data_IF_256781943927
#
_entry.id   IF_256781943927
#
_cell.length_a   1.000
_cell.length_b   1.000
_cell.length_c   1.000
_cell.angle_alpha   90.00
_cell.angle_beta   90.00
_cell.angle_gamma   90.00
#
_symmetry.space_group_name_H-M   'P 1'
#
loop_
_entity.id
_entity.type
_entity.pdbx_description
1 polymer ?
#
# COMPACT_ATOMS: atom_id res chain seq x y z
N UNK A 1 -7.28 13.20 22.47
CA UNK A 1 -8.57 12.96 21.62
C UNK A 1 -7.95 12.64 19.95
N UNK A 2 -7.60 11.31 19.90
CA UNK A 2 -6.71 10.65 18.72
C UNK A 2 -8.14 9.32 18.63
N UNK A 3 -8.77 9.55 17.66
CA UNK A 3 -9.51 8.41 17.41
C UNK A 3 -9.58 8.21 15.51
N UNK A 4 -9.30 9.44 14.82
CA UNK A 4 -9.30 9.09 13.92
C UNK A 4 -8.27 8.07 12.83
N UNK A 5 -7.11 8.25 13.52
CA UNK A 5 -5.90 7.32 12.69
C UNK A 5 -6.14 5.75 12.62
N UNK A 6 -6.95 5.43 14.14
CA UNK A 6 -7.13 4.08 14.64
C UNK A 6 -8.05 3.80 13.41
N UNK A 7 -9.42 4.54 13.21
CA UNK A 7 -10.44 4.52 12.17
C UNK A 7 -10.09 3.76 10.53
N UNK A 8 -8.67 4.13 10.07
CA UNK A 8 -8.13 3.57 9.23
C UNK A 8 -7.29 2.22 9.37
N UNK A 9 -6.56 1.58 10.50
CA UNK A 9 -6.21 0.92 10.99
C UNK A 9 -7.22 -0.60 11.10
N UNK A 10 -8.35 -0.12 11.28
CA UNK A 10 -9.62 -0.55 11.62
C UNK A 10 -10.08 -1.18 10.73
N UNK A 11 -10.86 -0.16 9.51
CA UNK A 11 -10.99 -0.54 7.69
C UNK A 11 -10.18 -1.31 7.80
N UNK A 12 -8.45 -1.47 8.06
CA UNK A 12 -7.81 -2.54 6.92
C UNK A 12 -7.78 -3.42 7.53
N UNK A 13 -8.02 -3.85 9.08
CA UNK A 13 -8.35 -5.19 9.69
C UNK A 13 -9.16 -5.66 9.33
N UNK A 14 -10.60 -5.42 8.83
CA UNK A 14 -11.92 -6.20 8.99
C UNK A 14 -11.81 -6.23 7.07
N UNK A 15 -10.90 -5.75 6.44
CA UNK A 15 -11.05 -6.21 4.67
C UNK A 15 -10.03 -7.58 4.42
N UNK A 16 -8.75 -8.03 5.67
CA UNK A 16 -8.59 -9.32 5.96
C UNK A 16 -9.04 -10.09 6.63
N UNK A 17 -9.64 -10.91 7.26
CA UNK A 17 -10.25 -10.79 8.53
C UNK A 17 -9.17 -12.42 9.33
N UNK A 18 -7.77 -12.33 8.73
CA UNK A 18 -6.97 -13.54 9.06
C UNK A 18 -5.55 -13.58 9.84
N UNK A 19 -5.39 -12.04 11.10
CA UNK A 19 -4.24 -12.42 11.99
C UNK A 19 -4.94 -12.36 13.32
N UNK A 20 -4.88 -13.78 14.04
CA UNK A 20 -5.20 -13.71 15.12
C UNK A 20 -3.41 -13.68 16.16
N UNK A 21 -3.95 -12.47 16.96
CA UNK A 21 -2.32 -12.46 17.57
C UNK A 21 -2.65 -13.27 19.09
N UNK A 22 -2.19 -14.37 19.15
CA UNK A 22 -2.19 -15.20 20.34
C UNK A 22 -1.01 -16.63 20.00
N UNK A 23 -0.21 -16.01 20.59
CA UNK A 23 0.75 -17.34 21.49
C UNK A 23 1.18 -18.15 20.60
N UNK A 24 2.52 -19.02 21.08
CA UNK A 24 3.66 -18.56 21.94
C UNK A 24 4.88 -19.05 20.98
N UNK A 25 6.36 -18.77 21.09
CA UNK A 25 7.37 -19.42 21.32
C UNK A 25 7.36 -20.53 22.36
N UNK A 26 8.56 -21.49 21.82
CA UNK A 26 9.11 -22.46 22.00
C UNK A 26 10.56 -22.37 22.17
N UNK A 27 11.47 -22.59 23.97
CA UNK A 27 12.41 -22.07 23.98
C UNK A 27 13.10 -23.41 23.77
N UNK A 28 14.40 -23.70 23.06
CA UNK A 28 15.31 -24.88 23.22
C UNK A 28 14.55 -26.25 22.38
N UNK A 29 15.62 -26.82 21.99
CA UNK A 29 16.58 -27.69 22.29
C UNK A 29 17.60 -28.39 21.13
N UNK A 30 19.08 -28.19 21.48
CA UNK A 30 20.15 -28.69 20.42
C UNK A 30 19.69 -29.85 20.19
N UNK A 31 20.33 -29.97 18.64
CA UNK A 31 21.01 -31.46 17.71
C UNK A 31 21.54 -30.77 16.56
N UNK A 32 22.67 -30.79 16.51
CA UNK A 32 23.97 -31.69 16.20
C UNK A 32 23.82 -31.84 14.33
N UNK A 33 25.28 -31.27 14.56
CA UNK A 33 26.26 -31.67 13.06
C UNK A 33 25.19 -32.30 11.65
N UNK A 34 25.34 -31.34 10.95
CA UNK A 34 25.97 -32.00 9.61
C UNK A 34 26.70 -30.71 8.75
N UNK A 35 27.56 -30.35 9.00
CA UNK A 35 28.20 -29.33 7.92
C UNK A 35 29.38 -29.87 6.64
N UNK A 36 29.00 -30.55 5.68
CA UNK A 36 29.42 -30.40 4.70
C UNK A 36 28.10 -30.91 3.61
N UNK A 37 28.19 -30.11 2.49
CA UNK A 37 27.57 -30.49 0.98
C UNK A 37 26.52 -29.38 0.36
N UNK A 38 27.16 -28.12 0.53
CA UNK A 38 26.05 -27.25 -0.57
C UNK A 38 27.07 -26.11 -0.74
N UNK A 39 28.45 -26.70 -1.25
CA UNK A 39 29.78 -25.78 -1.88
C UNK A 39 29.29 -25.67 -3.51
N UNK A 40 28.19 -26.43 -4.23
CA UNK A 40 28.13 -26.32 -5.21
C UNK A 40 27.12 -26.42 -5.92
N UNK A 41 26.12 -24.96 -5.79
CA UNK A 41 25.19 -25.27 -6.68
C UNK A 41 24.36 -22.99 -6.25
N UNK A 42 25.75 -22.26 -6.22
CA UNK A 42 25.06 -20.96 -6.64
C UNK A 42 24.72 -20.96 -8.11
N UNK A 43 23.63 -21.06 -8.11
CA UNK A 43 23.00 -20.74 -9.88
C UNK A 43 23.01 -19.35 -9.42
N UNK A 44 23.52 -18.67 -10.43
CA UNK A 44 22.86 -16.85 -10.60
C UNK A 44 21.78 -17.50 -10.88
N UNK A 45 20.79 -17.23 -10.00
CA UNK A 45 19.30 -16.87 -10.20
C UNK A 45 19.74 -15.69 -10.46
N UNK A 46 19.69 -15.40 -11.30
CA UNK A 46 19.44 -13.51 -12.00
C UNK A 46 17.69 -13.54 -11.82
N UNK A 47 17.28 -12.86 -10.49
CA UNK A 47 16.32 -12.36 -10.35
C UNK A 47 16.06 -11.77 -11.34
N UNK A 48 15.57 -11.89 -12.45
CA UNK A 48 14.50 -10.39 -13.20
C UNK A 48 13.60 -10.30 -12.83
N UNK A 49 13.49 -9.38 -11.95
CA UNK A 49 11.99 -8.97 -11.54
C UNK A 49 10.92 -9.29 -13.03
N UNK A 50 10.06 -10.26 -12.13
CA UNK A 50 8.85 -10.85 -13.43
C UNK A 50 8.17 -9.28 -13.65
N UNK A 51 8.46 -8.45 -14.29
CA UNK A 51 7.68 -7.37 -14.48
C UNK A 51 6.26 -7.54 -14.68
N UNK A 52 5.63 -7.01 -13.81
CA UNK A 52 3.99 -7.46 -13.64
C UNK A 52 3.75 -6.73 -14.72
N UNK A 53 2.85 -7.57 -15.57
CA UNK A 53 2.25 -7.31 -16.90
C UNK A 53 1.09 -6.05 -16.41
N UNK A 54 1.19 -4.93 -15.35
CA UNK A 54 0.67 -4.00 -15.30
C UNK A 54 0.80 -2.79 -16.20
N UNK A 55 -0.13 -1.82 -16.36
CA UNK A 55 -0.01 -0.56 -17.17
C UNK A 55 0.74 0.13 -16.21
N UNK A 56 1.05 0.20 -14.94
CA UNK A 56 1.43 0.88 -14.03
C UNK A 56 2.22 -0.34 -12.91
N UNK A 57 3.37 0.74 -12.35
CA UNK A 57 3.90 0.29 -11.17
C UNK A 57 4.15 1.45 -9.79
N UNK A 58 4.53 1.08 -8.85
CA UNK A 58 4.74 2.07 -7.96
C UNK A 58 6.20 1.41 -7.70
N UNK A 59 7.00 2.42 -7.59
CA UNK A 59 8.11 2.21 -7.25
C UNK A 59 9.01 2.54 -5.84
N UNK A 60 9.52 1.52 -5.18
CA UNK A 60 9.51 1.38 -3.60
C UNK A 60 10.54 2.98 -3.34
N UNK A 61 10.87 3.77 -2.26
CA UNK A 61 11.79 4.89 -1.64
C UNK A 61 13.04 3.74 -2.06
N UNK A 62 14.53 4.31 -1.95
CA UNK A 62 15.83 4.17 -1.98
C UNK A 62 15.84 3.14 -0.61
N UNK A 63 15.20 3.28 0.87
CA UNK A 63 14.87 3.33 2.25
C UNK A 63 13.83 1.27 1.78
N UNK A 64 13.33 1.12 0.58
CA UNK A 64 12.63 0.08 0.22
C UNK A 64 11.23 0.22 0.71
N UNK A 65 11.09 1.38 1.40
CA UNK A 65 9.26 1.70 1.79
C UNK A 65 8.08 1.76 0.47
N UNK A 66 7.31 1.83 0.66
CA UNK A 66 5.95 2.35 -0.33
C UNK A 66 5.96 3.58 -0.08
N UNK A 67 6.22 4.21 -1.37
CA UNK A 67 6.24 6.06 -1.29
C UNK A 67 4.39 6.34 -0.49
N UNK A 68 3.80 6.32 -0.11
CA UNK A 68 2.34 6.48 0.29
C UNK A 68 1.86 7.00 1.53
N UNK A 69 2.01 8.14 1.55
CA UNK A 69 1.97 9.54 2.13
C UNK A 69 0.71 10.22 3.08
N UNK A 70 0.44 10.48 3.82
CA UNK A 70 -0.67 11.02 4.61
C UNK A 70 -0.54 12.71 5.07
N UNK A 71 -0.93 13.54 4.51
CA UNK A 71 -0.83 14.81 4.34
C UNK A 71 -2.38 15.59 4.97
N UNK A 72 -2.42 16.27 5.61
CA UNK A 72 -3.29 17.33 5.73
C UNK A 72 -3.33 18.83 5.06
N UNK A 73 -4.20 19.64 4.57
CA UNK A 73 -4.10 20.79 4.28
C UNK A 73 -5.35 22.25 4.71
N UNK A 74 -5.40 22.89 4.45
CA UNK A 74 -6.43 23.74 5.19
C UNK A 74 -6.69 23.84 6.17
N UNK A 75 -5.52 24.02 6.92
CA UNK A 75 -5.42 24.11 8.25
C UNK A 75 -5.70 23.16 9.20
N UNK A 76 -5.59 21.74 8.75
CA UNK A 76 -5.82 20.49 8.84
C UNK A 76 -7.32 19.80 8.58
N UNK A 77 -8.51 20.45 8.01
CA UNK A 77 -9.69 19.75 7.68
C UNK A 77 -9.59 18.44 6.60
N UNK A 78 -8.65 19.02 5.62
CA UNK A 78 -8.55 18.31 4.12
C UNK A 78 -7.39 17.00 4.54
N UNK A 79 -8.04 16.18 4.59
CA UNK A 79 -7.28 14.94 5.05
C UNK A 79 -6.95 14.61 3.66
N UNK A 80 -5.56 14.22 2.77
CA UNK A 80 -5.21 13.33 1.76
C UNK A 80 -4.68 12.33 1.68
N UNK A 81 -4.42 11.48 1.07
CA UNK A 81 -3.13 10.28 1.10
C UNK A 81 -2.84 10.84 -0.19
N UNK A 82 -1.66 10.68 -0.70
CA UNK A 82 -0.78 10.81 -1.97
C UNK A 82 0.14 9.37 -2.08
N UNK A 83 -0.02 9.03 -3.76
CA UNK A 83 0.76 7.70 -4.07
C UNK A 83 1.28 8.55 -4.86
N UNK A 84 3.08 8.24 -4.42
CA UNK A 84 4.39 9.06 -5.09
C UNK A 84 5.04 7.85 -6.16
N UNK A 85 6.06 8.07 -6.39
CA UNK A 85 6.73 7.51 -7.74
C UNK A 85 6.21 6.23 -8.45
N UNK A 86 4.84 7.07 -9.48
CA UNK A 86 4.43 5.90 -10.28
C UNK A 86 5.51 5.83 -11.55
N UNK A 87 5.09 4.96 -12.07
CA UNK A 87 5.05 4.83 -13.62
C UNK A 87 4.40 3.88 -14.24
N UNK A 88 4.34 4.17 -15.94
CA UNK A 88 3.14 3.57 -16.21
C UNK A 88 1.98 4.69 -16.46
N UNK A 89 0.96 4.04 -16.81
CA UNK A 89 -1.06 4.88 -16.72
C UNK A 89 -1.65 5.18 -15.46
N UNK A 90 -1.56 6.33 -15.41
CA UNK A 90 -1.73 6.76 -13.91
C UNK A 90 -3.31 6.56 -13.71
N UNK A 91 -4.25 6.91 -14.79
CA UNK A 91 -5.27 6.24 -14.99
C UNK A 91 -6.04 5.02 -14.43
N UNK A 92 -5.55 3.91 -15.43
CA UNK A 92 -5.67 2.68 -14.73
C UNK A 92 -4.67 2.14 -12.86
N UNK A 93 -3.91 2.90 -12.99
CA UNK A 93 -3.89 2.95 -10.99
C UNK A 93 -4.85 3.46 -10.42
N UNK A 94 -5.13 4.69 -10.58
CA UNK A 94 -6.49 5.50 -10.06
C UNK A 94 -7.61 4.50 -9.88
N UNK A 95 -8.20 3.61 -11.13
CA UNK A 95 -9.29 3.11 -11.32
C UNK A 95 -8.82 1.60 -10.21
N UNK A 96 -7.68 1.32 -9.82
CA UNK A 96 -7.60 -0.08 -9.45
C UNK A 96 -7.87 0.38 -8.24
N UNK A 97 -6.81 1.16 -7.80
CA UNK A 97 -7.26 1.99 -6.01
C UNK A 97 -8.71 2.04 -6.08
N UNK A 98 -9.06 3.08 -6.46
CA UNK A 98 -10.93 3.27 -6.57
C UNK A 98 -11.55 1.81 -6.19
N UNK A 99 -11.30 0.90 -6.73
CA UNK A 99 -11.80 -0.50 -7.04
C UNK A 99 -11.56 -1.15 -5.91
N UNK A 100 -10.20 -1.40 -5.18
CA UNK A 100 -9.86 -2.18 -4.38
C UNK A 100 -10.52 -1.37 -2.65
N UNK A 101 -10.32 -0.14 -2.75
CA UNK A 101 -10.79 0.96 -1.59
C UNK A 101 -12.25 0.62 -1.55
N UNK A 102 -13.35 0.01 -2.41
CA UNK A 102 -14.87 0.09 -2.60
C UNK A 102 -15.32 1.45 -2.58
N UNK A 103 -14.78 2.55 -2.73
CA UNK A 103 -15.16 3.66 -3.18
C UNK A 103 -15.72 4.05 -4.52
N UNK A 104 -17.32 4.85 -4.07
CA UNK A 104 -17.34 5.58 -5.36
C UNK A 104 -16.45 6.80 -6.18
N UNK A 105 -17.31 6.68 -7.67
CA UNK A 105 -16.18 8.05 -8.08
C UNK A 105 -16.50 9.43 -7.54
N UNK A 106 -16.86 9.83 -7.19
CA UNK A 106 -17.36 10.91 -6.55
C UNK A 106 -18.15 10.87 -5.24
N UNK A 107 -17.32 12.25 -4.32
CA UNK A 107 -18.06 12.07 -3.12
C UNK A 107 -19.28 13.38 -3.00
N UNK A 108 -20.15 13.75 -2.45
CA UNK A 108 -21.36 14.67 -2.07
C UNK A 108 -20.62 15.30 -0.97
N UNK A 109 -19.98 16.59 -1.41
CA UNK A 109 -19.61 17.79 -0.13
C UNK A 109 -21.11 18.33 0.74
N UNK A 110 -21.03 18.20 1.63
CA UNK A 110 -22.31 19.11 2.21
C UNK A 110 -22.99 20.35 1.40
N UNK A 111 -21.81 21.20 0.45
CA UNK A 111 -23.14 21.89 -0.25
C UNK A 111 -23.21 21.30 -1.53
N UNK A 112 -23.51 20.12 -1.21
CA UNK A 112 -23.96 19.16 -2.45
C UNK A 112 -23.25 19.22 -3.82
N UNK A 113 -22.11 19.49 -3.69
CA UNK A 113 -20.75 19.36 -4.84
C UNK A 113 -20.35 18.43 -4.88
N UNK A 114 -20.78 17.41 -6.02
CA UNK A 114 -19.81 16.83 -6.68
C UNK A 114 -18.34 16.47 -6.79
N UNK A 115 -17.49 15.55 -6.04
CA UNK A 115 -15.94 15.93 -6.09
C UNK A 115 -15.62 14.28 -6.28
N UNK A 116 -14.14 14.20 -7.01
CA UNK A 116 -14.00 12.25 -7.61
C UNK A 116 -13.18 12.46 -6.13
N UNK A 117 -13.40 11.15 -5.56
CA UNK A 117 -12.56 10.21 -4.36
C UNK A 117 -11.39 10.38 -4.65
N UNK A 118 -10.69 10.09 -5.98
CA UNK A 118 -9.49 9.80 -6.79
C UNK A 118 -9.00 10.87 -7.78
N UNK A 119 -7.84 11.76 -7.32
CA UNK A 119 -7.56 12.46 -8.54
C UNK A 119 -6.13 12.41 -8.64
N UNK A 120 -6.00 12.43 -10.21
CA UNK A 120 -4.75 12.29 -10.72
C UNK A 120 -4.06 13.56 -10.95
N UNK A 121 -2.74 13.64 -10.37
CA UNK A 121 -1.77 14.99 -10.60
C UNK A 121 -0.62 14.84 -11.66
N UNK A 122 -1.16 14.90 -12.82
CA UNK A 122 -0.48 15.07 -14.35
C UNK A 122 1.03 15.54 -13.86
N UNK A 123 1.38 16.50 -13.65
CA UNK A 123 2.13 17.08 -13.58
C UNK A 123 3.74 16.74 -12.71
N UNK A 124 2.84 16.16 -11.34
CA UNK A 124 3.76 15.45 -10.54
C UNK A 124 3.89 13.65 -10.35
N UNK A 125 2.98 13.42 -11.55
CA UNK A 125 2.55 11.80 -11.76
C UNK A 125 2.45 11.30 -10.37
N UNK A 126 1.58 11.87 -9.53
CA UNK A 126 1.11 11.60 -8.13
C UNK A 126 -0.74 10.82 -8.51
N UNK A 127 -0.52 10.17 -7.99
CA UNK A 127 -2.41 9.92 -7.37
C UNK A 127 -2.88 9.99 -6.11
N UNK A 128 -3.86 11.46 -5.73
CA UNK A 128 -3.92 12.00 -4.61
C UNK A 128 -5.40 10.99 -4.23
N UNK A 129 -5.24 10.55 -3.16
CA UNK A 129 -6.73 10.19 -2.76
C UNK A 129 -7.02 11.03 -1.20
N UNK A 130 -8.25 11.51 -1.06
CA UNK A 130 -9.60 11.82 -0.36
C UNK A 130 -8.99 11.31 0.60
N UNK A 131 -9.15 11.92 2.32
CA UNK A 131 -8.98 11.22 3.13
C UNK A 131 -7.69 10.67 3.78
N UNK A 132 -8.04 9.47 4.95
CA UNK A 132 -6.84 9.06 5.67
C UNK A 132 -7.02 7.35 5.46
N UNK A 133 -6.65 7.32 4.05
CA UNK A 133 -6.68 5.72 3.46
C UNK A 133 -5.02 5.48 3.07
N UNK A 134 -3.99 5.52 3.86
CA UNK A 134 -2.70 4.97 4.03
C UNK A 134 -2.83 4.03 4.43
N UNK A 135 -2.91 3.60 5.52
CA UNK A 135 -3.07 2.01 6.34
C UNK A 135 -3.43 1.13 4.84
N UNK A 136 -5.08 1.58 4.56
CA UNK A 136 -5.37 0.59 3.02
C UNK A 136 -4.71 0.52 2.34
N UNK A 137 -4.13 2.09 1.84
CA UNK A 137 -3.65 1.61 0.58
C UNK A 137 -2.06 1.16 0.45
N UNK A 138 -1.54 1.23 1.71
CA UNK A 138 -0.55 0.51 1.78
C UNK A 138 -0.49 -1.48 1.85
N UNK A 139 -1.53 -1.69 2.76
CA UNK A 139 -1.63 -2.74 2.09
C UNK A 139 -2.13 -3.55 1.07
N UNK A 140 -3.36 -3.03 0.66
CA UNK A 140 -3.46 -2.96 -0.95
C UNK A 140 -2.25 -2.98 -1.63
N UNK A 141 -1.20 -2.28 -1.41
CA UNK A 141 0.05 -2.32 -2.23
C UNK A 141 0.73 -3.46 -2.27
N UNK A 142 1.02 -3.79 -0.90
CA UNK A 142 1.67 -4.94 -0.30
C UNK A 142 1.02 -6.29 -1.25
N UNK A 143 0.05 -6.29 -1.13
CA UNK A 143 -0.98 -7.22 -1.71
C UNK A 143 -0.72 -7.50 -3.31
N UNK A 144 -0.36 -6.25 -3.81
CA UNK A 144 -0.34 -6.58 -5.32
C UNK A 144 0.79 -6.53 -5.52
N UNK A 145 1.99 -6.60 -4.71
CA UNK A 145 3.34 -6.91 -5.05
C UNK A 145 4.17 -5.77 -5.62
N UNK A 146 3.65 -4.65 -5.16
CA UNK A 146 4.74 -3.15 -5.20
C UNK A 146 5.51 -3.10 -4.26
#
# INVERSE_FOLDING_TARGET
>A
MTTTGQDSEDRAAKMYPDTDPSTPSPTVLAADLQASSLKSRVRDFSIRPTLSSLPYSILRTPSKNLPIYQTTKSGGSKHITTIRKIQGDLTELATAVRQALGMEEYMTDPRGRKKANVVINRTTKHVIIRGWRGAEIKRWAEVSGF
#
